data_IF_906626941659
#
_entry.id   IF_906626941659
#
_cell.length_a   1.000
_cell.length_b   1.000
_cell.length_c   1.000
_cell.angle_alpha   90.00
_cell.angle_beta   90.00
_cell.angle_gamma   90.00
#
_symmetry.space_group_name_H-M   'P 1'
#
loop_
_entity.id
_entity.type
_entity.pdbx_description
1 polymer ?
#
# COMPACT_ATOMS: atom_id res chain seq x y z
N UNK A 1 -1.66 27.11 16.73
CA UNK A 1 -1.65 25.69 15.98
C UNK A 1 -0.69 24.59 16.45
N UNK A 2 -1.43 23.90 16.66
CA UNK A 2 -0.55 22.57 17.69
C UNK A 2 0.17 21.82 16.72
N UNK A 3 1.45 21.39 17.36
CA UNK A 3 2.39 20.20 16.89
C UNK A 3 1.81 19.55 16.11
N UNK A 4 0.91 18.60 16.78
CA UNK A 4 0.27 17.46 16.47
C UNK A 4 -0.69 17.38 14.95
N UNK A 5 -1.52 19.00 14.89
CA UNK A 5 -2.09 19.54 13.59
C UNK A 5 -0.67 19.30 12.64
N UNK A 6 0.18 20.23 12.71
CA UNK A 6 1.05 19.87 11.67
C UNK A 6 1.94 18.98 11.19
N UNK A 7 1.91 17.90 11.95
CA UNK A 7 2.29 16.26 11.77
C UNK A 7 1.46 15.55 10.69
N UNK A 8 0.03 15.72 11.05
CA UNK A 8 -0.81 15.32 10.50
C UNK A 8 -0.52 15.73 9.02
N UNK A 9 -0.45 17.40 8.35
CA UNK A 9 -0.69 17.61 7.29
C UNK A 9 0.65 17.20 6.50
N UNK A 10 1.49 17.39 7.22
CA UNK A 10 2.80 17.05 6.42
C UNK A 10 2.62 15.66 6.31
N UNK A 11 2.40 14.42 7.11
CA UNK A 11 1.85 12.88 6.68
C UNK A 11 0.81 12.53 5.10
N UNK A 12 -0.18 13.72 5.62
CA UNK A 12 -1.36 13.99 4.35
C UNK A 12 -0.63 14.16 2.93
N UNK A 13 0.39 15.42 3.07
CA UNK A 13 1.48 15.90 1.94
C UNK A 13 2.28 14.43 1.58
N UNK A 14 2.77 13.42 2.53
CA UNK A 14 3.75 12.65 2.03
C UNK A 14 2.75 11.62 1.53
N UNK A 15 1.34 11.43 1.85
CA UNK A 15 0.65 10.35 1.50
C UNK A 15 0.01 10.50 -0.17
N UNK A 16 -0.10 11.82 -0.22
CA UNK A 16 -0.29 11.88 -1.78
C UNK A 16 0.72 12.20 -2.28
N UNK A 17 1.69 12.30 -1.66
CA UNK A 17 3.44 12.28 -3.00
C UNK A 17 3.46 10.96 -3.21
N UNK A 18 3.14 9.98 -2.63
CA UNK A 18 3.28 8.05 -2.28
C UNK A 18 2.24 7.89 -3.39
N UNK A 19 1.06 8.24 -3.34
CA UNK A 19 0.24 7.50 -4.35
C UNK A 19 0.07 8.49 -5.34
N UNK A 20 0.59 9.68 -5.57
CA UNK A 20 0.91 9.75 -7.11
C UNK A 20 1.87 9.13 -7.82
N UNK A 21 3.37 9.12 -7.05
CA UNK A 21 3.93 7.81 -7.40
C UNK A 21 4.05 6.94 -7.74
N UNK A 22 3.07 5.84 -7.40
CA UNK A 22 2.32 4.88 -6.91
C UNK A 22 1.94 4.67 -8.83
N UNK A 23 0.54 5.77 -8.59
CA UNK A 23 0.19 5.88 -9.59
C UNK A 23 0.71 6.03 -10.99
N UNK A 24 1.64 6.78 -11.17
CA UNK A 24 2.58 7.13 -12.60
C UNK A 24 3.26 5.66 -12.73
N UNK A 25 3.85 4.88 -11.68
CA UNK A 25 4.91 3.71 -11.86
C UNK A 25 3.95 2.43 -12.28
N UNK A 26 2.68 2.71 -11.97
CA UNK A 26 1.73 1.88 -12.48
C UNK A 26 1.21 2.17 -14.60
N UNK A 27 1.09 3.01 -14.47
CA UNK A 27 0.71 3.68 -15.74
C UNK A 27 2.41 3.14 -16.36
N UNK A 28 2.93 3.25 -16.10
CA UNK A 28 4.51 2.92 -16.81
C UNK A 28 4.71 1.30 -16.96
N UNK A 29 4.66 0.58 -15.62
CA UNK A 29 4.21 -0.87 -15.81
C UNK A 29 3.67 -1.02 -16.87
N UNK A 30 1.85 -1.00 -17.42
CA UNK A 30 0.68 -1.09 -18.00
C UNK A 30 1.20 -1.22 -19.10
N UNK A 31 2.14 -0.14 -19.80
CA UNK A 31 3.10 0.48 -20.76
C UNK A 31 4.06 -0.66 -20.90
N UNK A 32 4.12 -1.85 -20.51
CA UNK A 32 5.29 -2.57 -20.75
C UNK A 32 6.89 -2.26 -20.24
N UNK A 33 6.92 -1.39 -19.38
CA UNK A 33 8.04 -0.96 -18.48
C UNK A 33 7.97 -1.50 -17.31
N UNK A 34 8.19 -3.20 -17.56
CA UNK A 34 8.28 -4.03 -16.39
C UNK A 34 9.21 -4.01 -15.23
N UNK A 35 10.53 -2.86 -15.79
CA UNK A 35 11.34 -2.81 -14.47
C UNK A 35 10.86 -1.36 -13.39
N UNK A 36 9.04 -1.09 -13.91
CA UNK A 36 8.69 -0.68 -12.26
C UNK A 36 8.19 -0.97 -11.59
N UNK A 37 8.22 -2.37 -11.24
CA UNK A 37 7.70 -3.11 -10.55
C UNK A 37 8.21 -3.10 -9.08
N UNK A 38 9.64 -2.42 -9.20
CA UNK A 38 10.68 -2.51 -8.07
C UNK A 38 10.00 -1.47 -7.45
N UNK A 39 10.21 -0.44 -8.18
CA UNK A 39 9.78 1.44 -7.64
C UNK A 39 8.24 1.23 -6.90
N UNK A 40 7.33 0.24 -7.96
CA UNK A 40 5.95 -0.16 -7.25
C UNK A 40 6.06 -0.48 -5.86
N UNK A 41 6.65 -1.73 -5.70
CA UNK A 41 6.80 -2.58 -4.99
C UNK A 41 7.55 -1.53 -3.04
N UNK A 42 8.47 -0.81 -4.05
CA UNK A 42 9.00 0.87 -3.00
C UNK A 42 8.00 1.31 -2.08
N UNK A 43 7.36 1.93 -2.89
CA UNK A 43 5.93 2.81 -2.40
C UNK A 43 5.56 2.05 -1.78
N UNK A 44 5.16 1.13 -1.89
CA UNK A 44 3.88 0.10 -1.38
C UNK A 44 4.29 0.09 0.12
N UNK A 45 5.84 -0.43 0.34
CA UNK A 45 6.72 -0.51 1.87
C UNK A 45 6.20 0.79 2.10
N UNK A 46 6.56 1.90 1.40
CA UNK A 46 6.23 3.39 2.69
C UNK A 46 5.08 3.03 3.06
N UNK A 47 3.90 2.58 2.45
CA UNK A 47 2.58 2.73 2.63
C UNK A 47 2.24 1.74 3.86
N UNK A 48 2.58 0.47 4.04
CA UNK A 48 2.13 -0.50 4.67
C UNK A 48 3.46 -1.22 5.95
N UNK A 49 4.45 -1.25 4.71
CA UNK A 49 5.34 -1.99 5.89
C UNK A 49 5.75 -1.37 7.39
N UNK A 50 5.14 -2.69 8.74
CA UNK A 50 6.09 -1.56 9.93
C UNK A 50 6.46 -2.41 10.56
N UNK A 51 7.53 -2.18 11.33
CA UNK A 51 8.93 -2.80 11.94
C UNK A 51 8.50 -1.88 13.37
N UNK A 52 9.21 -2.48 14.60
CA UNK A 52 9.18 -2.13 15.87
C UNK A 52 10.15 -0.70 15.74
N UNK A 53 10.86 -0.77 14.47
CA UNK A 53 11.86 0.77 14.74
C UNK A 53 11.18 1.55 13.21
N UNK A 54 9.97 1.17 12.77
CA UNK A 54 9.34 1.73 11.38
C UNK A 54 7.82 1.84 11.64
N UNK A 55 7.22 3.28 11.58
CA UNK A 55 5.70 3.15 11.46
C UNK A 55 5.53 3.35 9.91
N UNK A 56 4.46 2.06 9.24
CA UNK A 56 4.14 3.16 8.08
C UNK A 56 3.48 4.34 8.03
N UNK A 57 3.35 4.79 6.75
CA UNK A 57 2.44 6.08 6.91
C UNK A 57 1.15 6.03 6.84
N UNK A 58 0.70 4.75 6.65
CA UNK A 58 -0.89 5.08 6.78
C UNK A 58 -1.16 4.41 8.39
N UNK A 59 -0.19 3.93 9.26
CA UNK A 59 -0.37 3.77 10.85
C UNK A 59 -0.29 5.46 11.43
N UNK A 60 1.13 5.98 11.24
CA UNK A 60 0.76 7.27 11.18
C UNK A 60 -0.36 8.20 11.03
N UNK A 61 -0.82 7.68 10.15
CA UNK A 61 -2.37 8.20 9.68
C UNK A 61 -3.95 7.79 10.18
N UNK A 62 -3.12 6.73 11.36
CA UNK A 62 -4.81 5.81 11.85
C UNK A 62 -5.63 5.25 10.59
N UNK A 63 -5.10 4.87 9.75
CA UNK A 63 -5.90 4.47 8.40
C UNK A 63 -5.54 2.86 8.51
N UNK A 64 -5.18 2.29 9.27
CA UNK A 64 -4.85 0.87 9.07
C UNK A 64 -5.65 0.19 8.99
N UNK A 65 -7.02 0.40 9.52
CA UNK A 65 -8.29 -0.24 9.78
C UNK A 65 -8.95 0.24 8.57
N UNK A 66 -9.13 0.82 7.55
CA UNK A 66 -9.72 1.17 6.54
C UNK A 66 -9.48 0.76 5.07
N UNK A 67 -7.87 -0.38 5.73
CA UNK A 67 -7.22 -0.59 4.15
C UNK A 67 -7.04 -1.73 4.48
N UNK A 68 -8.49 -2.48 3.89
CA UNK A 68 -8.56 -4.22 3.93
C UNK A 68 -7.57 -4.55 2.17
N UNK A 69 -6.70 -5.50 2.90
CA UNK A 69 -5.86 -6.37 1.96
C UNK A 69 -6.25 -7.63 1.70
N UNK A 70 -6.93 -7.75 0.60
CA UNK A 70 -7.61 -9.18 0.30
C UNK A 70 -6.02 -9.86 -0.31
N UNK A 71 -5.71 -11.31 0.20
CA UNK A 71 -5.25 -11.97 -0.31
C UNK A 71 -5.97 -12.84 -1.14
N UNK A 72 -5.59 -13.68 -2.07
CA UNK A 72 -6.73 -15.01 -2.94
C UNK A 72 -6.30 -15.79 -1.70
N UNK A 73 -7.29 -16.42 -1.74
CA UNK A 73 -7.91 -17.34 -0.15
C UNK A 73 -7.08 -19.09 -1.05
N UNK A 74 -6.57 -18.90 -2.54
CA UNK A 74 -5.80 -20.06 -2.95
C UNK A 74 -4.35 -19.68 -2.58
N UNK A 75 -3.92 -18.53 -1.85
CA UNK A 75 -2.50 -18.37 -1.73
C UNK A 75 -2.34 -18.66 -0.31
N UNK A 76 -1.66 -19.87 -0.34
CA UNK A 76 -0.60 -20.16 1.22
C UNK A 76 0.65 -19.85 1.30
N UNK A 77 0.01 -18.47 2.37
CA UNK A 77 1.06 -18.44 2.66
C UNK A 77 2.31 -19.01 3.84
N UNK A 78 3.21 -20.16 3.60
CA UNK A 78 3.90 -20.92 3.97
C UNK A 78 5.21 -20.18 4.20
N UNK A 79 5.32 -20.27 5.47
CA UNK A 79 6.91 -19.55 6.10
C UNK A 79 8.05 -20.31 5.61
N UNK A 80 7.72 -21.30 4.95
CA UNK A 80 8.78 -21.97 4.68
C UNK A 80 8.73 -22.34 2.93
N UNK A 81 8.00 -21.51 2.06
CA UNK A 81 8.29 -21.02 0.93
C UNK A 81 8.54 -19.84 0.54
N UNK A 82 9.50 -19.62 0.64
CA UNK A 82 10.59 -17.99 0.63
C UNK A 82 10.09 -17.50 -1.42
N UNK A 83 9.28 -18.44 -2.03
CA UNK A 83 8.57 -17.69 -3.19
C UNK A 83 7.38 -16.71 -3.38
N UNK A 84 7.86 -15.46 -3.44
CA UNK A 84 6.74 -14.58 -3.53
C UNK A 84 5.74 -14.71 -4.26
N UNK A 85 4.56 -15.32 -3.94
CA UNK A 85 3.19 -15.54 -4.83
C UNK A 85 2.48 -14.21 -4.72
N UNK A 86 2.74 -13.57 -6.07
CA UNK A 86 2.02 -12.50 -6.60
C UNK A 86 0.81 -12.27 -6.32
N UNK A 87 -0.13 -12.50 -5.21
CA UNK A 87 -1.75 -12.63 -5.22
C UNK A 87 -2.34 -11.29 -5.83
N UNK A 88 -2.83 -10.87 -6.22
CA UNK A 88 -3.24 -9.63 -6.39
C UNK A 88 -4.00 -8.73 -5.11
N UNK A 89 -3.66 -8.27 -4.69
CA UNK A 89 -3.73 -7.49 -3.53
C UNK A 89 -4.80 -6.52 -3.64
N UNK A 90 -6.33 -6.47 -3.62
CA UNK A 90 -7.34 -5.26 -4.08
C UNK A 90 -7.18 -4.44 -2.68
N UNK A 91 -6.74 -3.34 -2.64
CA UNK A 91 -6.59 -2.11 -1.95
C UNK A 91 -7.84 -1.23 -2.10
N UNK A 92 -8.92 -1.40 -0.83
CA UNK A 92 -9.73 -0.10 -0.51
C UNK A 92 -9.48 0.76 0.17
N UNK A 93 -9.96 1.77 0.07
CA UNK A 93 -10.22 2.90 1.07
C UNK A 93 -11.59 3.27 1.20
N UNK A 94 -12.14 3.05 1.74
CA UNK A 94 -13.74 3.55 2.54
C UNK A 94 -14.71 2.68 2.50
N UNK A 95 -16.06 3.32 2.93
CA UNK A 95 -16.73 2.55 3.49
C UNK A 95 -18.03 1.68 2.33
N UNK A 96 -17.46 1.36 1.25
CA UNK A 96 -18.12 0.68 0.38
C UNK A 96 -17.16 -0.57 0.29
N UNK A 97 -17.17 -1.86 0.78
CA UNK A 97 -16.84 -2.57 0.34
C UNK A 97 -17.15 -3.15 -0.82
N UNK A 98 -15.81 -3.69 -2.09
CA UNK A 98 -15.46 -4.00 -3.32
C UNK A 98 -16.80 -5.22 -3.40
N UNK A 99 -17.52 -5.12 -4.72
CA UNK A 99 -18.40 -5.53 -5.06
C UNK A 99 -17.66 -7.23 -5.68
N UNK A 100 -17.73 -8.02 -4.52
CA UNK A 100 -17.66 -8.82 -5.74
C UNK A 100 -18.09 -9.84 -6.63
N UNK A 101 -17.12 -9.57 -7.82
CA UNK A 101 -17.74 -10.52 -9.20
C UNK A 101 -17.55 -11.77 -9.16
N UNK A 102 -18.04 -12.35 -9.04
CA UNK A 102 -18.09 -14.40 -8.94
C UNK A 102 -17.96 -14.68 -10.03
#
# INVERSE_FOLDING_TARGET
MSRQKRSIKENNDKLKVQLELLRSCTEHFDSCMIHMALPMATQFRVLIHQTDKSNSLLHQLYLDNKLKLWHSPNSSFSPHNLLTTWDLLIMSIGSEGPLIFR
#
